data_IF_384625116975
#
_entry.id   IF_384625116975
#
_cell.length_a   1.000
_cell.length_b   1.000
_cell.length_c   1.000
_cell.angle_alpha   90.00
_cell.angle_beta   90.00
_cell.angle_gamma   90.00
#
_symmetry.space_group_name_H-M   'P 1'
#
loop_
_entity.id
_entity.type
_entity.pdbx_description
1 polymer ?
#
# COMPACT_ATOMS: atom_id res chain seq x y z
N UNK A 1 -105.90 4.69 -2.07
CA UNK A 1 -106.49 4.72 -1.42
C UNK A 1 -105.74 4.46 0.13
N UNK A 2 -105.60 5.62 1.72
CA UNK A 2 -105.30 5.58 2.45
C UNK A 2 -104.87 4.36 3.21
N UNK A 3 -103.39 3.98 3.79
CA UNK A 3 -103.20 4.84 4.75
C UNK A 3 -101.22 4.51 4.70
N UNK A 4 -100.20 5.42 5.10
CA UNK A 4 -100.11 5.75 6.82
C UNK A 4 -99.79 4.58 7.60
N UNK A 5 -98.15 4.43 8.42
CA UNK A 5 -97.35 5.73 8.81
C UNK A 5 -96.09 5.19 8.75
N UNK A 6 -95.03 5.62 9.55
CA UNK A 6 -93.55 5.48 9.16
C UNK A 6 -93.03 5.04 10.46
N UNK A 7 -91.55 4.43 10.41
CA UNK A 7 -90.64 4.51 11.20
C UNK A 7 -89.51 4.07 10.92
N UNK A 8 -88.70 5.52 10.77
CA UNK A 8 -87.35 5.39 10.41
C UNK A 8 -86.77 5.02 12.42
N UNK A 9 -85.30 4.42 12.14
CA UNK A 9 -84.29 4.90 13.04
C UNK A 9 -82.92 5.21 11.91
N UNK A 10 -82.43 6.76 12.90
CA UNK A 10 -81.32 6.57 12.61
C UNK A 10 -80.06 6.50 12.20
N UNK A 11 -80.28 7.72 11.13
CA UNK A 11 -78.57 8.00 10.33
C UNK A 11 -77.79 8.09 11.32
N UNK A 12 -77.10 7.54 12.05
CA UNK A 12 -75.61 8.17 12.66
C UNK A 12 -74.70 7.83 11.82
N UNK A 13 -73.45 8.88 11.61
CA UNK A 13 -72.80 9.33 10.68
C UNK A 13 -71.71 7.72 10.86
N UNK A 14 -71.54 7.21 9.10
CA UNK A 14 -71.33 6.28 9.31
C UNK A 14 -69.69 6.72 9.27
N UNK A 15 -68.69 6.36 10.76
CA UNK A 15 -67.37 6.37 10.64
C UNK A 15 -66.92 5.49 9.37
N UNK A 16 -66.70 5.63 8.82
CA UNK A 16 -65.94 4.80 7.27
C UNK A 16 -64.67 4.65 8.69
N UNK A 17 -64.28 3.10 8.37
CA UNK A 17 -63.58 2.61 9.33
C UNK A 17 -62.53 2.66 7.97
N UNK A 18 -61.13 3.17 7.88
CA UNK A 18 -60.24 3.03 7.51
C UNK A 18 -59.65 2.07 8.06
N UNK A 19 -59.74 0.91 7.80
CA UNK A 19 -58.63 -0.21 7.79
C UNK A 19 -57.98 0.16 7.79
N UNK A 20 -56.61 0.84 7.82
CA UNK A 20 -54.49 1.02 7.46
C UNK A 20 -54.72 -0.33 7.76
N UNK A 21 -54.91 -0.94 5.82
CA UNK A 21 -54.39 -2.19 5.65
C UNK A 21 -53.06 -2.09 6.19
N UNK A 22 -52.74 -2.45 7.37
CA UNK A 22 -51.14 -2.89 7.62
C UNK A 22 -50.61 -3.71 6.54
N UNK A 23 -49.32 -3.16 6.35
CA UNK A 23 -48.42 -4.10 5.37
C UNK A 23 -48.40 -5.26 6.33
N UNK A 24 -48.28 -6.53 5.16
CA UNK A 24 -47.46 -7.30 5.01
C UNK A 24 -46.46 -7.64 6.45
N UNK A 25 -45.94 -8.42 7.01
CA UNK A 25 -44.03 -8.35 7.46
C UNK A 25 -43.56 -8.43 6.38
N UNK A 26 -43.49 -9.07 4.77
CA UNK A 26 -42.80 -9.41 3.93
C UNK A 26 -42.77 -8.51 3.34
N UNK A 27 -43.95 -7.43 3.23
CA UNK A 27 -44.33 -6.08 2.53
C UNK A 27 -43.58 -4.80 3.09
N UNK A 28 -43.39 -4.79 4.22
CA UNK A 28 -42.79 -3.77 5.10
C UNK A 28 -41.36 -4.20 5.36
N UNK A 29 -40.77 -5.93 5.14
CA UNK A 29 -39.20 -5.92 4.99
C UNK A 29 -38.48 -5.31 4.00
N UNK A 30 -39.03 -5.71 2.79
CA UNK A 30 -39.22 -5.62 1.52
C UNK A 30 -38.83 -4.07 0.81
N UNK A 31 -40.27 -3.32 1.28
CA UNK A 31 -39.63 -2.01 1.40
C UNK A 31 -38.79 -1.23 2.57
N UNK A 32 -38.21 -1.64 3.46
CA UNK A 32 -37.29 -1.42 4.57
C UNK A 32 -35.47 -1.78 3.97
N UNK A 33 -35.67 -2.90 3.40
CA UNK A 33 -34.64 -2.93 1.90
C UNK A 33 -34.21 -2.35 1.21
N UNK A 34 -35.50 -1.89 0.16
CA UNK A 34 -35.33 -0.91 -0.95
C UNK A 34 -34.58 0.39 -0.11
N UNK A 35 -35.02 0.74 0.73
CA UNK A 35 -34.90 1.94 1.28
C UNK A 35 -33.58 1.93 1.76
N UNK A 36 -32.54 0.67 2.50
CA UNK A 36 -31.30 0.66 2.51
C UNK A 36 -30.42 1.10 1.12
N UNK A 37 -30.85 -0.38 0.42
CA UNK A 37 -30.50 -0.02 -0.72
C UNK A 37 -30.58 1.29 -1.59
N UNK A 38 -31.47 2.02 -1.67
CA UNK A 38 -31.24 3.80 -2.06
C UNK A 38 -30.33 4.23 -1.72
N UNK A 39 -30.70 4.16 0.11
CA UNK A 39 -29.92 5.25 0.97
C UNK A 39 -28.27 5.06 0.49
N UNK A 40 -27.57 3.46 0.70
CA UNK A 40 -26.58 3.00 -0.28
C UNK A 40 -26.21 3.47 -1.20
N UNK A 41 -27.18 3.66 -2.10
CA UNK A 41 -26.20 4.21 -3.63
C UNK A 41 -26.35 5.71 -3.32
N UNK A 42 -27.25 6.12 -2.67
CA UNK A 42 -26.96 7.88 -2.68
C UNK A 42 -25.22 7.67 -2.05
N UNK A 43 -25.31 7.30 -1.27
CA UNK A 43 -24.31 7.22 -0.09
C UNK A 43 -22.81 7.23 -1.21
N UNK A 44 -23.02 6.06 -1.39
CA UNK A 44 -21.94 5.95 -2.43
C UNK A 44 -21.65 6.99 -3.91
N UNK A 45 -22.90 7.40 -4.36
CA UNK A 45 -23.17 8.20 -5.53
C UNK A 45 -22.33 9.14 -4.63
N UNK A 46 -22.26 9.93 -3.71
CA UNK A 46 -22.01 10.95 -3.29
C UNK A 46 -20.32 11.24 -2.66
N UNK A 47 -19.98 10.09 -2.36
CA UNK A 47 -18.78 9.68 -2.19
C UNK A 47 -18.01 9.78 -3.77
N UNK A 48 -18.28 9.39 -4.34
CA UNK A 48 -17.93 8.83 -6.04
C UNK A 48 -17.70 10.48 -6.16
N UNK A 49 -18.87 11.25 -5.82
CA UNK A 49 -18.82 12.93 -6.34
C UNK A 49 -17.72 13.86 -5.81
N UNK A 50 -17.36 12.84 -4.84
CA UNK A 50 -16.34 13.47 -3.66
C UNK A 50 -14.78 13.42 -4.12
N UNK A 51 -15.22 12.88 -5.21
CA UNK A 51 -13.55 12.12 -5.42
C UNK A 51 -13.10 10.95 -4.21
N UNK A 52 -13.60 10.12 -3.76
CA UNK A 52 -13.38 9.32 -2.87
C UNK A 52 -13.11 7.93 -3.99
N UNK A 53 -12.07 7.47 -4.16
CA UNK A 53 -11.70 6.38 -5.37
C UNK A 53 -12.11 5.09 -4.81
N UNK A 54 -12.65 5.01 -3.50
CA UNK A 54 -13.41 3.50 -2.92
C UNK A 54 -14.58 4.10 -2.45
N UNK A 55 -15.56 4.69 -2.71
CA UNK A 55 -16.41 4.75 -2.39
C UNK A 55 -17.43 3.54 -2.08
N UNK A 56 -17.21 2.26 -1.86
CA UNK A 56 -18.01 1.72 -1.30
C UNK A 56 -17.33 0.71 -0.38
N UNK A 57 -16.26 1.28 0.15
CA UNK A 57 -15.25 0.71 1.12
C UNK A 57 -14.84 -0.63 0.61
N UNK A 58 -14.97 -1.43 -0.73
CA UNK A 58 -15.17 -2.68 -1.01
C UNK A 58 -12.99 -3.37 -0.92
N UNK A 59 -12.92 -4.23 -0.57
CA UNK A 59 -11.31 -4.40 -0.44
C UNK A 59 -11.17 -4.39 -1.77
N UNK A 60 -9.96 -3.04 -2.53
CA UNK A 60 -9.45 -3.71 -3.93
C UNK A 60 -8.58 -4.39 -4.37
N UNK A 61 -8.39 -5.54 -3.30
CA UNK A 61 -7.95 -6.39 -3.58
C UNK A 61 -8.67 -7.89 -3.33
N UNK A 62 -10.23 -7.50 -3.53
CA UNK A 62 -10.78 -8.54 -3.40
C UNK A 62 -11.16 -9.74 -4.08
N UNK A 63 -11.14 -9.42 -5.29
CA UNK A 63 -11.08 -9.93 -6.70
C UNK A 63 -9.66 -10.54 -6.78
N UNK A 64 -9.13 -9.90 -6.56
CA UNK A 64 -7.25 -10.21 -6.55
C UNK A 64 -7.36 -12.01 -5.57
N UNK A 65 -7.29 -11.59 -4.53
CA UNK A 65 -7.38 -12.91 -3.17
C UNK A 65 -8.34 -13.99 -4.07
N UNK A 66 -9.48 -13.38 -4.66
CA UNK A 66 -10.46 -14.83 -4.79
C UNK A 66 -9.70 -15.78 -6.07
N UNK A 67 -8.96 -14.75 -6.94
CA UNK A 67 -7.92 -15.57 -8.50
C UNK A 67 -6.99 -16.36 -7.60
N UNK A 68 -6.55 -15.76 -6.66
CA UNK A 68 -5.11 -16.49 -6.16
C UNK A 68 -5.29 -17.56 -5.08
N UNK A 69 -6.90 -17.31 -4.11
CA UNK A 69 -7.14 -18.19 -3.59
C UNK A 69 -7.92 -19.49 -4.30
N UNK A 70 -8.55 -19.50 -5.29
CA UNK A 70 -9.28 -20.44 -6.16
C UNK A 70 -8.43 -21.56 -7.27
N UNK A 71 -7.35 -20.27 -7.44
CA UNK A 71 -6.14 -20.60 -8.11
C UNK A 71 -4.93 -22.07 -7.16
N UNK A 72 -4.88 -21.68 -5.81
CA UNK A 72 -4.40 -22.53 -5.49
C UNK A 72 -5.17 -23.96 -5.09
N UNK A 73 -6.35 -23.86 -4.58
CA UNK A 73 -7.57 -24.68 -4.72
C UNK A 73 -7.39 -25.48 -5.55
N UNK A 74 -7.25 -25.45 -6.74
CA UNK A 74 -7.26 -26.37 -7.79
C UNK A 74 -5.67 -26.87 -8.31
N UNK A 75 -5.05 -26.50 -7.30
CA UNK A 75 -3.28 -26.62 -7.85
C UNK A 75 -2.73 -28.37 -8.01
N UNK A 76 -4.15 -29.24 -7.01
CA UNK A 76 -3.46 -30.79 -7.47
C UNK A 76 -4.75 -31.00 -8.19
N UNK A 77 -5.99 -30.69 -9.35
CA UNK A 77 -6.67 -31.19 -10.30
C UNK A 77 -6.84 -30.35 -11.55
N UNK A 78 -6.04 -30.89 -12.16
CA UNK A 78 -6.27 -30.11 -13.97
C UNK A 78 -6.99 -29.72 -14.40
N UNK A 79 -8.50 -30.30 -14.23
CA UNK A 79 -8.88 -30.17 -14.65
C UNK A 79 -10.28 -29.16 -13.83
N UNK A 80 -10.07 -28.79 -12.64
CA UNK A 80 -10.88 -27.94 -12.71
C UNK A 80 -10.06 -26.65 -12.27
N UNK A 81 -8.47 -26.74 -13.10
CA UNK A 81 -7.79 -25.50 -13.10
C UNK A 81 -8.38 -24.89 -14.42
N UNK A 82 -8.27 -26.22 -15.51
CA UNK A 82 -8.59 -26.11 -16.58
C UNK A 82 -10.21 -24.50 -16.42
N UNK A 83 -10.99 -25.62 -16.17
CA UNK A 83 -12.26 -24.86 -16.19
C UNK A 83 -12.40 -23.28 -15.06
N UNK A 84 -11.38 -23.12 -14.16
CA UNK A 84 -10.84 -21.78 -13.84
C UNK A 84 -10.47 -21.24 -14.75
N UNK A 85 -9.66 -21.36 -15.49
CA UNK A 85 -8.86 -20.38 -16.51
C UNK A 85 -10.04 -20.05 -17.83
N UNK A 86 -10.60 -21.46 -18.53
CA UNK A 86 -11.64 -20.69 -19.15
C UNK A 86 -12.82 -19.93 -18.50
N UNK A 87 -13.10 -19.99 -17.13
CA UNK A 87 -13.92 -18.72 -16.35
C UNK A 87 -13.17 -17.21 -16.45
N UNK A 88 -12.14 -17.28 -16.58
CA UNK A 88 -11.29 -16.30 -16.37
C UNK A 88 -11.06 -15.78 -17.62
N UNK A 89 -10.91 -16.21 -18.77
CA UNK A 89 -10.86 -16.30 -19.97
C UNK A 89 -12.43 -15.63 -20.44
N UNK A 90 -13.61 -15.64 -19.73
CA UNK A 90 -14.70 -15.25 -20.42
C UNK A 90 -14.95 -13.78 -19.64
N UNK A 91 -14.47 -13.95 -18.88
CA UNK A 91 -14.62 -12.28 -17.64
C UNK A 91 -13.84 -11.14 -17.92
N UNK A 92 -11.74 -11.96 -17.83
CA UNK A 92 -11.35 -10.64 -18.42
C UNK A 92 -11.17 -10.23 -19.73
N UNK A 93 -10.99 -8.50 -19.75
CA UNK A 93 -9.93 -8.01 -20.94
C UNK A 93 -9.01 -7.77 -21.04
N UNK A 94 -8.42 -7.46 -22.12
CA UNK A 94 -7.17 -7.31 -22.73
C UNK A 94 -6.85 -6.48 -21.33
N UNK A 95 -7.12 -4.70 -21.59
CA UNK A 95 -6.82 -4.05 -20.54
C UNK A 95 -6.81 -4.49 -19.18
N UNK A 96 -7.82 -5.38 -18.09
CA UNK A 96 -7.93 -6.34 -17.17
C UNK A 96 -6.57 -7.11 -17.01
N UNK A 97 -6.05 -7.76 -17.96
CA UNK A 97 -5.03 -8.58 -18.11
C UNK A 97 -3.66 -7.50 -18.10
N UNK A 98 -3.19 -6.67 -18.70
CA UNK A 98 -2.44 -5.57 -18.89
C UNK A 98 -2.26 -5.19 -17.61
N UNK A 99 -3.27 -4.39 -16.59
CA UNK A 99 -3.42 -3.88 -15.38
C UNK A 99 -2.60 -5.43 -14.36
N UNK A 100 -3.22 -6.46 -14.57
CA UNK A 100 -2.81 -7.68 -13.31
C UNK A 100 -1.38 -7.90 -13.91
N UNK A 101 -0.74 -7.28 -15.33
CA UNK A 101 0.67 -7.55 -15.21
C UNK A 101 1.79 -7.04 -14.64
N UNK A 102 0.99 -5.82 -14.62
CA UNK A 102 1.81 -4.39 -14.27
C UNK A 102 1.54 -4.63 -13.04
N UNK A 103 0.79 -4.76 -12.40
CA UNK A 103 0.48 -5.05 -10.72
C UNK A 103 1.21 -6.19 -10.04
N UNK A 104 1.43 -7.16 -11.13
CA UNK A 104 2.32 -8.68 -10.47
C UNK A 104 3.75 -7.65 -11.05
N UNK A 105 4.45 -7.27 -12.10
CA UNK A 105 5.84 -6.47 -12.03
C UNK A 105 5.60 -5.42 -10.91
N UNK A 106 5.07 -4.71 -10.54
CA UNK A 106 4.97 -4.03 -9.49
C UNK A 106 5.40 -4.60 -8.13
N UNK A 107 4.76 -5.98 -7.52
CA UNK A 107 4.60 -6.00 -6.72
C UNK A 107 6.05 -7.18 -6.33
N UNK A 108 6.43 -7.43 -7.62
CA UNK A 108 8.06 -8.18 -7.35
C UNK A 108 8.49 -7.16 -6.91
N UNK A 109 8.41 -6.07 -7.70
CA UNK A 109 9.82 -5.08 -7.65
C UNK A 109 9.78 -4.40 -6.00
N UNK A 110 8.61 -4.28 -5.60
CA UNK A 110 8.04 -4.11 -4.03
C UNK A 110 8.66 -4.82 -3.14
N UNK A 111 8.30 -6.26 -3.51
CA UNK A 111 8.39 -7.07 -2.49
C UNK A 111 10.09 -7.14 -1.68
N UNK A 112 11.45 -6.66 -2.46
CA UNK A 112 12.11 -6.33 -1.59
C UNK A 112 11.78 -5.65 0.01
N UNK A 113 11.39 -4.38 -0.38
CA UNK A 113 10.78 -2.97 0.62
C UNK A 113 9.92 -3.84 1.49
N UNK A 114 9.08 -4.57 0.96
CA UNK A 114 7.97 -4.85 2.27
C UNK A 114 8.80 -5.72 3.03
N UNK A 115 9.35 -7.39 2.72
CA UNK A 115 9.85 -8.32 2.95
C UNK A 115 11.00 -7.59 4.34
N UNK A 116 11.85 -6.46 4.46
CA UNK A 116 12.67 -5.60 4.87
C UNK A 116 11.80 -5.26 5.88
N UNK A 117 11.18 -4.56 5.45
CA UNK A 117 9.87 -3.65 6.44
C UNK A 117 9.22 -4.97 7.00
N UNK A 118 8.57 -5.90 7.21
CA UNK A 118 8.60 -7.03 7.95
C UNK A 118 9.15 -7.47 9.06
N UNK A 119 10.34 -7.86 8.53
CA UNK A 119 12.00 -8.18 9.20
C UNK A 119 11.86 -7.13 10.20
N UNK A 120 12.28 -5.81 10.07
CA UNK A 120 12.43 -4.69 11.10
C UNK A 120 11.31 -4.68 11.98
N UNK A 121 9.90 -5.07 11.99
CA UNK A 121 8.79 -5.66 12.63
C UNK A 121 8.98 -6.73 13.23
N UNK A 122 10.18 -7.40 13.12
CA UNK A 122 9.92 -8.96 13.93
C UNK A 122 9.91 -10.15 13.30
N UNK A 123 9.13 -9.87 12.54
CA UNK A 123 8.84 -11.02 11.93
C UNK A 123 9.81 -12.25 11.29
N UNK A 124 9.89 -13.06 11.35
CA UNK A 124 11.22 -14.37 11.00
C UNK A 124 10.94 -14.63 9.73
N UNK A 125 11.93 -14.96 9.07
CA UNK A 125 12.11 -15.16 7.46
C UNK A 125 11.20 -16.64 7.15
N UNK A 126 11.00 -17.62 7.94
CA UNK A 126 9.70 -18.43 8.04
C UNK A 126 8.22 -18.04 7.56
N UNK A 127 8.12 -16.61 8.73
CA UNK A 127 6.64 -16.52 8.89
C UNK A 127 6.46 -15.39 7.50
N UNK A 128 7.66 -14.67 6.98
CA UNK A 128 7.17 -13.72 5.75
C UNK A 128 7.17 -15.03 4.62
N UNK A 129 7.95 -15.78 4.51
CA UNK A 129 7.96 -17.05 3.79
C UNK A 129 6.65 -17.59 3.46
N UNK A 130 6.14 -18.00 4.31
CA UNK A 130 5.12 -18.12 4.74
C UNK A 130 3.92 -17.47 4.19
N UNK A 131 3.63 -16.18 4.15
CA UNK A 131 2.66 -14.88 3.89
C UNK A 131 2.77 -14.56 2.68
N UNK A 132 3.90 -14.87 2.48
CA UNK A 132 4.36 -14.11 0.42
C UNK A 132 3.96 -15.38 -0.51
N UNK A 133 3.95 -16.41 0.22
CA UNK A 133 3.85 -17.66 -0.75
C UNK A 133 5.43 -17.97 -1.40
N UNK A 134 7.03 -17.55 -0.88
CA UNK A 134 8.09 -17.55 -1.50
C UNK A 134 8.81 -18.84 -0.72
N UNK A 135 9.84 -18.97 -0.93
CA UNK A 135 10.75 -19.78 -0.16
C UNK A 135 11.62 -19.27 0.61
N UNK A 136 11.87 -19.62 1.73
CA UNK A 136 13.07 -18.70 2.88
C UNK A 136 14.29 -18.48 2.12
N UNK A 137 15.02 -18.90 1.16
CA UNK A 137 16.45 -18.99 0.30
C UNK A 137 15.75 -17.74 -0.16
N UNK A 138 14.41 -17.44 -0.53
CA UNK A 138 14.39 -16.08 -1.61
C UNK A 138 13.87 -15.12 -0.78
N UNK A 139 13.46 -14.87 0.64
CA UNK A 139 13.28 -13.94 1.17
C UNK A 139 15.14 -13.66 2.24
N UNK A 140 15.86 -14.50 2.18
CA UNK A 140 16.90 -13.78 2.32
C UNK A 140 17.71 -13.75 1.22
N UNK A 141 17.54 -13.86 -0.01
CA UNK A 141 17.88 -13.51 -0.91
C UNK A 141 17.52 -11.74 -1.06
N UNK A 142 15.96 -11.42 -0.63
CA UNK A 142 15.78 -10.17 -1.36
C UNK A 142 16.10 -9.15 0.53
N UNK A 143 16.46 -9.79 1.56
CA UNK A 143 16.94 -8.87 2.43
C UNK A 143 18.22 -8.43 1.89
N UNK A 144 18.92 -9.44 2.09
CA UNK A 144 20.28 -9.55 1.15
C UNK A 144 20.78 -7.99 -0.26
N UNK A 145 19.64 -8.34 -0.36
CA UNK A 145 19.55 -7.11 -1.78
C UNK A 145 18.92 -5.90 -1.24
N UNK A 146 18.25 -5.64 -0.96
CA UNK A 146 17.46 -4.67 -0.21
C UNK A 146 18.68 -3.98 0.50
N UNK A 147 19.14 -4.77 1.49
CA UNK A 147 20.25 -3.66 2.75
C UNK A 147 21.61 -3.19 1.89
N UNK A 148 22.00 -4.23 0.72
CA UNK A 148 22.94 -3.78 0.09
C UNK A 148 22.52 -2.18 -0.92
N UNK A 149 21.17 -2.43 -1.23
CA UNK A 149 20.98 -1.02 -2.24
C UNK A 149 20.65 -0.01 -1.40
N UNK A 150 20.28 -0.41 0.15
CA UNK A 150 19.95 0.91 0.99
C UNK A 150 21.27 1.29 1.10
N UNK A 151 22.90 0.73 1.53
CA UNK A 151 23.50 1.03 1.94
C UNK A 151 24.25 1.79 0.79
N UNK A 152 24.26 1.30 -0.87
CA UNK A 152 24.83 1.89 -1.85
C UNK A 152 24.36 3.23 -1.92
N UNK A 153 23.17 3.25 -1.91
CA UNK A 153 21.96 4.60 -1.99
C UNK A 153 22.29 5.77 -1.09
N UNK A 154 22.69 5.26 0.53
CA UNK A 154 23.10 6.02 1.77
C UNK A 154 24.62 6.33 1.41
N UNK A 155 25.54 6.04 0.92
CA UNK A 155 26.41 5.73 0.82
C UNK A 155 26.70 7.16 -0.23
N UNK A 156 26.06 6.87 -1.49
CA UNK A 156 25.74 7.75 -3.30
C UNK A 156 25.37 9.22 -2.58
N UNK A 157 24.29 8.89 -1.71
CA UNK A 157 23.58 10.54 -1.26
C UNK A 157 24.90 11.11 -0.42
N UNK A 158 25.78 10.29 0.42
CA UNK A 158 27.13 11.21 1.17
C UNK A 158 27.88 11.27 0.35
N UNK A 159 28.29 10.83 -0.82
CA UNK A 159 29.52 10.95 -1.98
C UNK A 159 28.65 12.53 -2.43
N UNK A 160 27.45 12.68 -2.18
CA UNK A 160 26.80 13.73 -2.99
C UNK A 160 27.00 14.97 -2.41
N UNK A 161 27.30 14.77 -1.21
CA UNK A 161 26.70 15.53 0.01
C UNK A 161 28.02 15.90 0.75
N UNK A 162 29.15 15.15 -0.31
CA UNK A 162 30.64 15.84 0.19
C UNK A 162 30.82 17.24 0.05
N UNK A 163 31.26 18.15 0.87
CA UNK A 163 31.31 19.19 1.07
C UNK A 163 31.98 19.99 -0.09
N UNK A 164 31.71 20.64 -1.32
CA UNK A 164 32.91 21.41 -2.03
C UNK A 164 32.67 22.67 -1.16
N UNK A 165 34.15 23.45 -0.93
CA UNK A 165 34.76 24.32 -0.16
C UNK A 165 33.58 25.27 0.01
N UNK A 166 32.03 25.31 -0.39
CA UNK A 166 30.95 26.31 -0.02
C UNK A 166 29.45 25.44 0.60
N UNK A 167 30.29 23.89 0.45
CA UNK A 167 28.68 23.56 0.92
C UNK A 167 27.92 22.87 2.67
N UNK A 168 26.67 22.58 3.08
CA UNK A 168 26.72 22.46 4.31
C UNK A 168 27.00 21.11 4.39
N UNK A 169 27.84 21.27 5.87
CA UNK A 169 28.59 19.93 6.41
C UNK A 169 27.37 19.29 6.91
N UNK A 170 26.28 19.79 7.33
CA UNK A 170 25.20 18.75 8.09
C UNK A 170 24.78 18.01 7.29
N UNK A 171 24.28 18.25 6.18
CA UNK A 171 24.03 17.20 5.05
C UNK A 171 24.93 15.75 4.89
N UNK A 172 26.44 16.33 4.58
CA UNK A 172 26.98 15.08 4.85
C UNK A 172 27.32 14.27 6.24
N UNK A 173 26.93 14.86 6.82
CA UNK A 173 27.71 14.30 8.29
C UNK A 173 26.15 13.67 8.89
N UNK A 174 24.60 13.82 8.57
CA UNK A 174 24.11 13.06 8.58
C UNK A 174 23.57 12.23 7.40
N UNK A 175 24.54 11.94 6.18
CA UNK A 175 24.29 10.70 5.23
C UNK A 175 25.75 9.76 5.87
N UNK A 176 26.30 10.15 6.12
CA UNK A 176 27.32 9.50 7.15
C UNK A 176 27.00 8.74 7.70
N UNK A 177 26.22 8.99 8.68
CA UNK A 177 25.74 8.87 10.42
C UNK A 177 24.68 7.75 9.99
N UNK A 178 23.66 7.93 8.60
CA UNK A 178 22.73 6.98 8.05
C UNK A 178 23.41 5.88 7.15
N UNK A 179 24.54 5.79 6.54
CA UNK A 179 25.66 4.69 6.55
C UNK A 179 25.70 3.91 7.28
N UNK A 180 26.54 4.90 8.23
CA UNK A 180 27.41 3.93 9.51
C UNK A 180 26.05 2.97 10.54
N UNK A 181 24.58 3.70 10.79
CA UNK A 181 23.58 3.02 11.33
C UNK A 181 23.01 1.43 10.50
N UNK A 182 23.51 1.81 8.61
CA UNK A 182 22.50 0.91 8.03
C UNK A 182 23.94 -0.30 8.39
N UNK A 183 24.70 0.03 8.54
CA UNK A 183 26.42 -1.43 8.75
C UNK A 183 26.04 -1.71 10.04
N UNK A 184 25.57 -1.18 10.83
CA UNK A 184 25.78 -1.41 12.50
C UNK A 184 24.79 -2.73 12.41
N UNK A 185 23.57 -1.96 11.48
CA UNK A 185 22.43 -3.04 11.61
C UNK A 185 22.30 -3.98 10.99
N UNK A 186 23.61 -4.30 10.09
CA UNK A 186 23.59 -5.35 9.06
C UNK A 186 24.27 -6.96 10.39
N UNK A 187 23.37 -8.00 9.97
CA UNK A 187 24.08 -9.31 10.24
C UNK A 187 25.65 -9.34 10.52
N UNK A 188 26.56 -10.14 11.43
CA UNK A 188 27.85 -10.52 11.38
C UNK A 188 27.94 -10.97 10.19
N UNK A 189 27.01 -11.97 9.42
CA UNK A 189 27.71 -12.99 8.78
C UNK A 189 27.22 -12.82 7.56
N UNK A 190 26.54 -11.69 7.41
CA UNK A 190 25.72 -10.73 5.70
C UNK A 190 26.90 -11.00 5.23
N UNK A 191 27.29 -11.57 3.94
CA UNK A 191 28.12 -11.33 2.85
C UNK A 191 28.13 -10.24 2.14
N UNK A 192 27.56 -9.26 2.18
CA UNK A 192 28.01 -7.79 1.68
C UNK A 192 28.29 -6.70 2.24
N UNK A 193 27.94 -7.22 4.01
CA UNK A 193 28.88 -6.27 5.64
C UNK A 193 30.61 -5.51 5.14
N UNK A 194 31.62 -6.68 4.44
CA UNK A 194 32.74 -5.96 4.35
C UNK A 194 32.52 -4.95 3.02
N UNK A 195 31.76 -5.30 1.97
CA UNK A 195 31.97 -4.09 1.02
C UNK A 195 31.47 -2.52 1.16
N UNK A 196 30.05 -2.91 2.34
CA UNK A 196 29.85 -1.87 3.46
C UNK A 196 30.46 -1.20 4.24
N UNK A 197 30.97 -2.02 4.73
CA UNK A 197 32.12 -2.00 6.17
C UNK A 197 33.30 -0.77 5.10
N UNK A 198 33.89 -1.28 3.93
CA UNK A 198 34.82 -0.35 3.38
C UNK A 198 34.16 0.93 2.50
N UNK A 199 33.13 1.02 2.08
CA UNK A 199 32.40 2.04 1.75
C UNK A 199 32.15 3.04 2.47
N UNK A 200 31.88 3.06 4.06
CA UNK A 200 32.22 3.58 5.43
C UNK A 200 33.55 4.46 5.52
N UNK A 201 34.26 3.56 5.55
CA UNK A 201 35.91 3.72 6.11
C UNK A 201 36.57 4.77 4.92
N UNK A 202 35.70 4.70 3.64
CA UNK A 202 36.10 5.55 2.15
C UNK A 202 35.73 6.83 2.49
N UNK A 203 34.15 6.86 3.16
CA UNK A 203 33.63 8.07 3.43
C UNK A 203 34.31 9.01 4.44
N UNK A 204 34.64 8.29 5.48
CA UNK A 204 35.07 8.94 6.60
C UNK A 204 36.21 9.41 6.12
N UNK A 205 37.11 8.56 5.88
CA UNK A 205 38.42 9.13 5.12
C UNK A 205 38.73 10.40 4.12
N UNK A 206 37.21 10.68 3.12
CA UNK A 206 36.74 11.79 2.94
C UNK A 206 36.59 12.97 3.33
N UNK A 207 35.95 12.68 4.62
CA UNK A 207 35.95 13.38 5.17
C UNK A 207 36.87 14.44 6.08
N UNK A 208 38.12 13.76 6.41
CA UNK A 208 39.39 13.99 6.76
C UNK A 208 40.24 14.81 6.21
N UNK A 209 39.83 14.71 4.85
CA UNK A 209 41.00 15.37 3.41
C UNK A 209 40.29 17.16 3.90
N UNK A 210 40.81 17.90 4.07
CA UNK A 210 40.56 19.37 4.37
C UNK A 210 40.16 20.11 2.51
N UNK A 211 39.21 20.44 2.48
CA UNK A 211 39.27 21.27 1.10
C UNK A 211 40.37 21.97 0.50
N UNK A 212 40.65 21.08 -0.32
CA UNK A 212 41.97 21.72 -1.12
C UNK A 212 41.57 23.19 -1.90
N UNK A 213 41.54 24.43 -1.47
CA UNK A 213 41.52 25.51 -1.82
C UNK A 213 40.44 26.90 -0.67
N UNK A 214 41.07 27.94 -0.45
CA UNK A 214 42.76 28.27 -0.88
C UNK A 214 43.31 28.82 0.09
N UNK A 215 44.67 28.32 -0.10
CA UNK A 215 45.97 29.29 0.60
C UNK A 215 45.79 29.93 -0.08
N UNK A 216 46.03 31.50 -0.58
CA UNK A 216 45.89 32.62 -1.03
C UNK A 216 47.20 33.03 -0.42
N UNK A 217 48.27 32.74 -1.45
CA UNK A 217 49.59 33.25 -0.38
C UNK A 217 49.32 35.05 -0.34
N UNK A 218 48.89 34.93 1.06
CA UNK A 218 49.18 36.44 1.52
C UNK A 218 50.57 36.43 1.41
N UNK A 219 51.05 37.18 0.21
CA UNK A 219 52.29 37.83 -0.35
C UNK A 219 52.37 38.54 0.86
N UNK A 220 53.48 37.99 2.10
CA UNK A 220 54.13 39.27 2.63
C UNK A 220 54.53 40.67 1.89
N UNK A 221 53.75 41.43 2.24
CA UNK A 221 54.38 42.69 1.66
C UNK A 221 55.04 43.10 2.97
N UNK A 222 56.62 42.46 2.82
CA UNK A 222 57.75 42.97 3.72
C UNK A 222 58.44 43.99 2.35
N UNK A 223 58.40 44.99 2.58
CA UNK A 223 59.36 45.99 2.16
C UNK A 223 58.84 47.50 2.73
N UNK A 224 59.83 48.39 3.06
CA UNK A 224 60.95 48.76 3.79
C UNK A 224 60.62 50.35 4.50
N UNK A 225 61.16 49.92 5.83
CA UNK A 225 61.67 51.43 5.97
C UNK A 225 63.11 51.98 5.93
N UNK A 226 63.14 53.13 5.20
CA UNK A 226 64.05 54.00 5.66
C UNK A 226 62.98 55.56 6.05
#
# INVERSE_FOLDING_TARGET
MTTDQPTGPDEGPRVAHYTRRTPSAETLRDQMLDLVLQHERETIAARALAGDPNPTDSDPLEWVYTISTQWEQHRGDPDARAAHLDKLADELTLDDIRALRIAGETAQAVTPRVVLAEADHGKSVAQIAGEVGLTESRVYGALREERARRVEAAADAARAAVPSSHGPLAEFTQALAEVARLVADMPDDEPTRPAAEQALADLRAAALVPPVGEYRLSTRRTDDRP
#
